data_IF_751309341174
#
_entry.id   IF_751309341174
#
_cell.length_a   1.000
_cell.length_b   1.000
_cell.length_c   1.000
_cell.angle_alpha   90.00
_cell.angle_beta   90.00
_cell.angle_gamma   90.00
#
_symmetry.space_group_name_H-M   'P 1'
#
loop_
_entity.id
_entity.type
_entity.pdbx_description
1 polymer ?
#
# COMPACT_ATOMS: atom_id res chain seq x y z
N UNK A 1 -21.91 89.31 -4.01
CA UNK A 1 -23.32 88.84 -4.31
C UNK A 1 -23.67 88.38 -5.19
N UNK A 2 -24.03 87.16 -5.80
CA UNK A 2 -24.33 86.64 -7.01
C UNK A 2 -26.09 85.82 -6.51
N UNK A 3 -26.63 85.99 -7.22
CA UNK A 3 -28.43 85.57 -6.73
C UNK A 3 -28.52 84.66 -7.68
N UNK A 4 -29.36 83.83 -7.68
CA UNK A 4 -30.24 82.95 -8.25
C UNK A 4 -29.72 81.54 -9.48
N UNK A 5 -30.43 81.01 -9.05
CA UNK A 5 -30.89 79.69 -9.79
C UNK A 5 -31.81 79.29 -10.77
N UNK A 6 -31.33 78.45 -11.32
CA UNK A 6 -32.65 78.03 -12.53
C UNK A 6 -32.51 76.40 -12.94
N UNK A 7 -33.28 75.21 -11.80
CA UNK A 7 -32.99 74.10 -12.09
C UNK A 7 -34.14 74.22 -13.28
N UNK A 8 -34.01 73.12 -14.37
CA UNK A 8 -35.00 72.13 -15.20
C UNK A 8 -34.62 70.92 -15.76
N UNK A 9 -35.43 70.26 -14.97
CA UNK A 9 -35.81 68.62 -15.77
C UNK A 9 -35.36 67.75 -16.92
N UNK A 10 -34.70 66.69 -17.16
CA UNK A 10 -36.06 66.07 -17.83
C UNK A 10 -35.42 64.63 -17.70
N UNK A 11 -35.87 63.32 -17.31
CA UNK A 11 -36.33 61.78 -17.13
C UNK A 11 -35.83 61.08 -18.71
N UNK A 12 -34.76 60.34 -17.90
CA UNK A 12 -34.75 59.10 -18.59
C UNK A 12 -35.65 58.66 -19.98
N UNK A 13 -34.91 58.16 -21.22
CA UNK A 13 -35.35 56.54 -22.27
C UNK A 13 -34.91 55.26 -21.86
N UNK A 14 -35.23 54.42 -21.78
CA UNK A 14 -34.40 52.90 -21.81
C UNK A 14 -33.98 52.44 -23.41
N UNK A 15 -33.10 51.46 -23.28
CA UNK A 15 -32.85 50.47 -23.54
C UNK A 15 -32.74 50.23 -25.34
N UNK A 16 -31.19 49.97 -25.60
CA UNK A 16 -30.77 48.93 -26.05
C UNK A 16 -29.34 48.18 -25.84
N UNK A 17 -29.83 46.47 -25.83
CA UNK A 17 -28.66 45.47 -25.31
C UNK A 17 -27.99 45.41 -26.34
N UNK A 18 -26.49 45.32 -26.32
CA UNK A 18 -25.79 44.20 -27.28
C UNK A 18 -24.24 44.04 -26.45
N UNK A 19 -24.26 43.09 -25.75
CA UNK A 19 -23.52 41.71 -25.56
C UNK A 19 -21.74 42.48 -25.38
N UNK A 20 -20.88 42.34 -24.84
CA UNK A 20 -20.04 41.33 -24.50
C UNK A 20 -18.99 41.47 -22.73
N UNK A 21 -19.71 40.72 -21.94
CA UNK A 21 -18.63 40.86 -21.01
C UNK A 21 -17.37 40.12 -21.10
N UNK A 22 -16.44 41.08 -20.77
CA UNK A 22 -15.04 40.14 -19.70
C UNK A 22 -14.61 40.96 -18.54
N UNK A 23 -15.36 40.16 -17.46
CA UNK A 23 -15.19 40.52 -16.33
C UNK A 23 -13.88 40.74 -15.75
N UNK A 24 -13.32 42.27 -15.69
CA UNK A 24 -12.10 42.81 -15.23
C UNK A 24 -12.08 42.17 -13.60
N UNK A 25 -13.08 41.91 -13.49
CA UNK A 25 -12.62 41.34 -11.56
C UNK A 25 -11.93 40.37 -11.30
N UNK A 26 -10.89 39.86 -12.28
CA UNK A 26 -9.81 39.61 -11.45
C UNK A 26 -8.22 39.96 -11.66
N UNK A 27 -7.79 40.00 -9.93
CA UNK A 27 -6.51 40.56 -9.64
C UNK A 27 -6.75 42.09 -9.18
N UNK A 28 -6.91 42.49 -7.99
CA UNK A 28 -5.81 42.63 -7.04
C UNK A 28 -6.71 43.62 -5.95
N UNK A 29 -6.56 43.09 -5.00
CA UNK A 29 -6.55 43.85 -3.59
C UNK A 29 -5.79 42.76 -2.66
N UNK A 30 -4.81 42.88 -2.41
CA UNK A 30 -3.66 42.29 -0.96
C UNK A 30 -3.99 43.74 -0.49
N UNK A 31 -4.29 43.60 0.82
CA UNK A 31 -4.02 44.12 1.98
C UNK A 31 -4.47 43.91 3.12
N UNK A 32 -4.67 43.14 4.58
CA UNK A 32 -4.66 44.01 5.61
C UNK A 32 -6.47 43.19 6.04
N UNK A 33 -6.53 42.62 7.25
CA UNK A 33 -7.94 41.68 7.64
C UNK A 33 -7.79 40.79 8.62
N UNK A 34 -6.90 40.89 9.69
CA UNK A 34 -6.97 39.92 10.31
C UNK A 34 -8.25 39.52 11.14
N UNK A 35 -9.19 38.23 11.04
CA UNK A 35 -10.29 37.88 11.64
C UNK A 35 -10.16 36.79 12.00
N UNK A 36 -9.93 35.48 13.04
CA UNK A 36 -9.83 34.68 13.65
C UNK A 36 -9.37 33.30 12.66
N UNK A 37 -7.91 32.27 12.91
CA UNK A 37 -8.71 31.46 11.85
C UNK A 37 -9.74 30.28 12.63
N UNK A 38 -10.63 30.30 11.93
CA UNK A 38 -11.33 29.37 11.81
C UNK A 38 -10.44 27.97 11.84
N UNK A 39 -10.33 27.44 13.23
CA UNK A 39 -9.75 26.38 13.48
C UNK A 39 -10.29 25.58 12.37
N UNK A 40 -9.52 25.38 11.30
CA UNK A 40 -9.89 23.96 10.41
C UNK A 40 -9.21 22.94 10.65
N UNK A 41 -9.74 21.92 11.89
CA UNK A 41 -9.04 20.87 11.80
C UNK A 41 -8.38 20.18 10.78
N UNK A 42 -6.65 20.86 10.69
CA UNK A 42 -6.08 19.91 9.93
C UNK A 42 -6.38 18.32 10.05
N UNK A 43 -7.12 17.77 10.61
CA UNK A 43 -6.84 16.44 10.86
C UNK A 43 -7.82 15.84 9.70
N UNK A 44 -6.82 16.25 8.59
CA UNK A 44 -6.68 15.50 7.34
C UNK A 44 -6.20 14.12 7.40
N UNK A 45 -6.43 13.46 8.49
CA UNK A 45 -6.22 11.71 8.23
C UNK A 45 -6.54 11.92 7.03
N UNK A 46 -5.42 11.47 6.17
CA UNK A 46 -6.00 10.93 5.10
C UNK A 46 -6.63 9.44 5.18
N UNK A 47 -7.98 9.45 4.30
CA UNK A 47 -8.85 8.79 4.64
C UNK A 47 -8.74 7.61 3.71
N UNK A 48 -7.74 6.89 3.97
CA UNK A 48 -7.26 5.40 3.65
C UNK A 48 -8.48 4.92 4.80
N UNK A 49 -9.35 4.58 4.49
CA UNK A 49 -10.59 4.03 5.02
C UNK A 49 -10.05 2.58 5.75
N UNK A 50 -10.11 2.96 6.93
CA UNK A 50 -9.85 1.45 7.76
C UNK A 50 -10.93 1.13 7.60
N UNK A 51 -11.47 -0.12 7.17
CA UNK A 51 -12.69 -0.95 7.18
C UNK A 51 -13.56 -0.78 5.94
N UNK A 52 -14.10 -0.51 4.87
CA UNK A 52 -14.43 -0.66 3.73
C UNK A 52 -13.93 -0.39 2.53
N UNK A 53 -13.62 -0.65 1.76
CA UNK A 53 -13.54 -0.52 0.17
C UNK A 53 -12.15 0.23 -0.09
N UNK A 54 -10.37 0.01 0.15
CA UNK A 54 -9.39 0.07 -0.40
C UNK A 54 -10.14 0.10 -2.16
N UNK A 55 -10.55 1.40 -2.64
CA UNK A 55 -9.79 1.07 -4.30
C UNK A 55 -8.36 0.90 -4.30
N UNK A 56 -8.14 -0.23 -5.18
CA UNK A 56 -6.69 -0.54 -5.28
C UNK A 56 -5.74 0.30 -5.26
N UNK A 57 -5.03 0.21 -4.18
CA UNK A 57 -4.12 1.56 -4.64
C UNK A 57 -2.98 1.28 -5.83
N UNK A 58 -2.72 0.36 -6.48
CA UNK A 58 -2.55 -0.21 -7.46
C UNK A 58 -3.07 0.97 -9.07
N UNK A 59 -3.94 1.19 -8.68
CA UNK A 59 -4.99 1.87 -9.34
C UNK A 59 -4.76 3.68 -9.06
N UNK A 60 -4.57 3.79 -7.76
CA UNK A 60 -4.22 5.24 -6.86
C UNK A 60 -2.98 5.48 -7.73
N UNK A 61 -1.87 4.63 -7.85
CA UNK A 61 0.02 4.84 -8.08
C UNK A 61 -0.16 5.11 -9.68
N UNK A 62 -1.31 4.44 -10.09
CA UNK A 62 -0.99 4.18 -11.74
C UNK A 62 -1.16 4.96 -12.88
N UNK A 63 -2.21 6.43 -11.87
CA UNK A 63 -2.75 7.78 -12.45
C UNK A 63 -3.88 7.32 -13.41
N UNK A 64 -4.16 5.85 -14.06
CA UNK A 64 -5.16 5.63 -15.04
C UNK A 64 -6.22 4.75 -14.48
N UNK A 65 -6.74 6.37 -14.52
CA UNK A 65 -8.51 6.31 -14.08
C UNK A 65 -9.57 5.76 -14.97
N UNK A 66 -9.14 4.81 -15.93
CA UNK A 66 -10.03 4.50 -17.29
C UNK A 66 -10.81 3.22 -16.68
N UNK A 67 -10.43 2.61 -15.96
CA UNK A 67 -11.32 1.02 -15.35
C UNK A 67 -12.34 1.06 -13.44
N UNK A 68 -13.35 0.90 -14.38
CA UNK A 68 -14.32 1.48 -13.40
C UNK A 68 -14.85 0.06 -12.58
N UNK A 69 -14.40 -0.90 -13.40
CA UNK A 69 -14.03 -2.08 -12.34
C UNK A 69 -13.43 -2.62 -11.26
N UNK A 70 -12.90 -1.47 -10.67
CA UNK A 70 -12.07 -1.54 -10.00
C UNK A 70 -12.31 -1.44 -8.64
N UNK A 71 -13.31 -1.89 -7.94
CA UNK A 71 -13.82 -1.08 -6.93
C UNK A 71 -13.69 -1.65 -5.49
N UNK A 72 -13.02 -2.77 -5.29
CA UNK A 72 -13.00 -4.00 -4.14
C UNK A 72 -11.70 -4.50 -4.66
N UNK A 73 -10.89 -4.48 -3.43
CA UNK A 73 -8.95 -4.91 -3.35
C UNK A 73 -8.97 -5.83 -1.45
N UNK A 74 -8.41 -6.85 -2.04
CA UNK A 74 -8.71 -7.74 -0.70
C UNK A 74 -6.98 -7.10 0.06
N UNK A 75 -6.71 -7.47 1.58
CA UNK A 75 -6.25 -7.31 2.11
C UNK A 75 -5.14 -8.51 1.82
N UNK A 76 -3.59 -8.53 1.97
CA UNK A 76 -2.94 -9.64 2.06
C UNK A 76 -3.02 -10.37 3.41
N UNK A 77 -1.94 -11.70 3.52
CA UNK A 77 -1.66 -12.27 4.33
C UNK A 77 -0.63 -11.65 4.77
N UNK A 78 -0.09 -11.25 6.17
CA UNK A 78 1.13 -11.19 7.08
C UNK A 78 2.37 -12.27 7.23
N UNK A 79 3.59 -12.01 7.07
CA UNK A 79 4.57 -12.57 7.09
C UNK A 79 4.16 -13.89 7.91
N UNK A 80 3.74 -13.81 9.15
CA UNK A 80 3.36 -14.33 10.34
C UNK A 80 2.32 -15.80 9.39
N UNK A 81 1.27 -15.48 8.50
CA UNK A 81 0.21 -15.73 8.09
C UNK A 81 0.61 -17.01 6.38
N UNK A 82 1.64 -16.51 6.28
CA UNK A 82 2.42 -17.06 5.06
C UNK A 82 3.78 -18.20 6.00
N UNK A 83 4.05 -17.91 6.77
CA UNK A 83 5.13 -18.76 7.58
C UNK A 83 4.92 -20.17 8.33
N UNK A 84 3.18 -19.81 8.67
CA UNK A 84 2.08 -21.00 9.21
C UNK A 84 2.18 -22.39 8.27
N UNK A 85 2.77 -23.51 8.46
CA UNK A 85 2.47 -24.62 7.36
C UNK A 85 1.48 -25.13 7.62
N UNK A 86 0.53 -25.37 9.11
CA UNK A 86 -0.62 -25.59 9.24
C UNK A 86 -1.33 -24.87 9.34
N UNK A 87 -1.47 -23.75 8.62
CA UNK A 87 -2.64 -22.72 8.59
C UNK A 87 -3.02 -21.99 7.46
N UNK A 88 -3.99 -20.87 7.25
CA UNK A 88 -4.59 -20.88 6.18
C UNK A 88 -4.46 -19.52 5.38
N UNK A 89 -4.23 -19.60 4.29
CA UNK A 89 -4.01 -18.22 3.88
C UNK A 89 -5.22 -17.97 2.41
N UNK A 90 -5.64 -17.19 2.21
CA UNK A 90 -7.33 -16.94 1.44
C UNK A 90 -8.11 -18.10 1.99
N UNK A 91 -8.18 -18.69 2.43
CA UNK A 91 -9.27 -19.97 3.10
C UNK A 91 -8.68 -21.65 2.34
N UNK A 92 -6.95 -20.99 1.52
CA UNK A 92 -6.27 -22.43 1.54
C UNK A 92 -5.68 -22.75 2.82
N UNK A 93 -5.04 -23.88 2.19
CA UNK A 93 -4.01 -24.68 3.32
C UNK A 93 -2.92 -23.56 2.77
N UNK A 94 -1.82 -23.22 3.98
CA UNK A 94 -1.06 -22.72 3.51
C UNK A 94 0.50 -22.88 2.51
N UNK A 95 0.57 -24.47 2.10
CA UNK A 95 1.46 -24.68 1.64
C UNK A 95 0.70 -25.19 0.34
N UNK A 96 -0.12 -25.31 0.13
CA UNK A 96 -0.96 -24.58 -1.17
C UNK A 96 -1.20 -23.21 -1.95
N UNK A 97 -1.25 -22.28 -1.27
CA UNK A 97 -1.33 -20.98 -1.27
C UNK A 97 -0.01 -20.63 -1.76
N UNK A 98 1.30 -21.53 -0.80
CA UNK A 98 2.51 -20.94 -1.85
C UNK A 98 2.51 -22.03 -2.85
N UNK A 99 2.25 -23.25 -3.01
CA UNK A 99 2.14 -23.55 -4.57
C UNK A 99 1.49 -23.50 -5.66
N UNK A 100 0.34 -22.22 -5.38
CA UNK A 100 -0.31 -21.55 -6.29
C UNK A 100 0.23 -20.20 -6.79
N UNK A 101 0.86 -19.46 -6.04
CA UNK A 101 2.15 -18.62 -6.10
C UNK A 101 3.54 -18.83 -7.50
N UNK A 102 3.45 -20.44 -7.78
CA UNK A 102 4.41 -20.53 -8.37
C UNK A 102 5.60 -21.07 -7.41
N UNK A 103 5.37 -20.78 -6.00
CA UNK A 103 6.61 -20.71 -5.21
C UNK A 103 6.77 -21.86 -4.27
N UNK A 104 7.21 -23.24 -4.32
CA UNK A 104 7.40 -23.91 -3.16
C UNK A 104 7.55 -23.70 -1.32
N UNK A 105 6.97 -23.80 -1.00
CA UNK A 105 7.36 -24.21 0.70
C UNK A 105 8.45 -24.60 1.20
N UNK A 106 8.70 -26.20 0.23
CA UNK A 106 9.40 -26.75 1.10
C UNK A 106 9.21 -28.03 1.29
N UNK A 107 10.04 -28.81 1.50
CA UNK A 107 9.11 -30.64 1.93
C UNK A 107 9.36 -31.07 3.21
N UNK A 108 8.46 -31.40 3.42
CA UNK A 108 8.30 -31.98 5.10
C UNK A 108 9.28 -33.06 5.29
N UNK A 109 10.21 -33.33 6.31
CA UNK A 109 10.82 -34.15 6.87
C UNK A 109 10.97 -34.39 8.04
N UNK A 110 10.03 -35.10 8.21
CA UNK A 110 10.06 -36.20 9.52
C UNK A 110 10.98 -36.25 10.30
N UNK A 111 12.43 -36.94 9.65
CA UNK A 111 13.53 -36.89 10.17
C UNK A 111 14.68 -36.13 10.38
N UNK A 112 14.34 -34.62 10.00
CA UNK A 112 14.58 -33.38 10.09
C UNK A 112 15.17 -33.33 12.10
N UNK A 113 16.34 -32.69 12.23
CA UNK A 113 16.52 -31.78 13.15
C UNK A 113 16.66 -30.48 13.22
N UNK A 114 15.94 -29.71 14.29
CA UNK A 114 16.38 -28.18 14.48
C UNK A 114 16.41 -27.74 15.96
N UNK A 115 17.27 -26.67 15.61
CA UNK A 115 17.47 -25.63 16.90
C UNK A 115 18.67 -26.28 17.86
N UNK A 116 19.28 -25.78 18.79
CA UNK A 116 20.41 -26.36 19.46
C UNK A 116 20.59 -27.33 20.39
N UNK A 117 19.06 -27.94 20.05
CA UNK A 117 19.35 -29.59 20.68
C UNK A 117 18.65 -30.50 19.85
N UNK A 118 18.92 -30.40 18.52
CA UNK A 118 18.53 -31.03 17.23
C UNK A 118 16.89 -32.10 17.54
N UNK A 119 16.16 -31.15 17.73
CA UNK A 119 14.62 -31.60 18.03
C UNK A 119 14.11 -32.33 16.86
N UNK A 120 14.16 -33.45 17.09
CA UNK A 120 13.53 -34.05 15.85
C UNK A 120 11.97 -33.10 15.32
N UNK A 121 11.56 -33.65 14.21
CA UNK A 121 10.20 -33.04 13.82
C UNK A 121 9.05 -33.96 14.07
N UNK A 122 9.55 -35.51 13.81
CA UNK A 122 8.62 -36.64 14.12
C UNK A 122 7.36 -36.32 12.63
N UNK A 123 6.28 -36.52 13.19
CA UNK A 123 5.02 -37.09 12.42
C UNK A 123 4.42 -35.80 12.33
N UNK A 124 4.25 -35.77 13.31
CA UNK A 124 3.25 -34.78 14.65
C UNK A 124 3.28 -33.07 14.35
N UNK A 125 4.23 -32.77 13.45
CA UNK A 125 4.95 -31.46 13.84
C UNK A 125 4.97 -30.55 12.23
N UNK A 126 4.32 -31.45 11.04
CA UNK A 126 4.01 -30.57 9.97
C UNK A 126 3.75 -28.84 9.83
N UNK A 127 2.79 -28.19 11.25
CA UNK A 127 3.07 -27.00 11.58
C UNK A 127 4.00 -26.28 11.83
N UNK A 128 5.48 -27.07 11.95
CA UNK A 128 6.72 -26.37 12.30
C UNK A 128 7.51 -26.19 11.06
N UNK A 129 7.76 -24.75 10.65
CA UNK A 129 8.19 -24.37 9.54
C UNK A 129 10.01 -24.67 9.35
N UNK A 130 10.67 -24.73 10.81
CA UNK A 130 11.26 -26.08 10.56
C UNK A 130 11.88 -27.35 10.21
N UNK A 131 10.80 -27.63 9.97
CA UNK A 131 10.69 -28.94 9.69
C UNK A 131 10.71 -29.55 8.18
N UNK A 132 10.63 -28.27 7.40
CA UNK A 132 10.39 -27.97 6.14
C UNK A 132 11.80 -27.99 5.99
N UNK A 133 12.74 -28.80 4.29
CA UNK A 133 14.02 -28.21 3.88
C UNK A 133 13.62 -28.12 2.59
N UNK A 134 14.28 -27.60 1.59
CA UNK A 134 14.29 -26.90 0.55
C UNK A 134 13.10 -25.38 0.19
N UNK A 135 12.77 -25.67 -0.50
CA UNK A 135 11.57 -24.69 -1.16
C UNK A 135 12.32 -23.82 -2.28
N UNK A 136 11.35 -22.92 -2.46
CA UNK A 136 11.70 -21.22 -3.26
C UNK A 136 12.81 -20.63 -2.34
N UNK A 137 13.73 -19.89 -3.19
CA UNK A 137 14.51 -19.52 -2.73
C UNK A 137 14.47 -17.62 -3.01
N UNK A 138 15.45 -16.72 -2.17
CA UNK A 138 15.13 -15.37 -3.00
C UNK A 138 16.02 -14.97 -3.97
N UNK A 139 16.65 -15.36 -4.75
CA UNK A 139 17.38 -15.91 -5.94
C UNK A 139 16.48 -16.11 -7.41
N UNK A 140 14.97 -16.69 -6.64
CA UNK A 140 13.85 -17.34 -8.01
C UNK A 140 13.07 -15.52 -7.94
N UNK A 141 13.20 -14.95 -6.82
CA UNK A 141 12.49 -13.78 -6.99
C UNK A 141 13.11 -12.62 -7.44
N UNK A 142 12.61 -11.45 -8.48
CA UNK A 142 13.15 -10.65 -8.45
C UNK A 142 13.71 -9.26 -7.83
N UNK A 143 15.21 -8.70 -8.49
CA UNK A 143 16.36 -8.56 -7.37
C UNK A 143 15.53 -7.30 -6.43
N UNK A 144 14.98 -6.66 -6.87
CA UNK A 144 14.37 -5.56 -6.17
C UNK A 144 13.79 -5.84 -4.59
N UNK A 145 13.43 -7.18 -4.70
CA UNK A 145 12.87 -8.08 -3.86
C UNK A 145 13.38 -8.09 -2.48
N UNK A 146 14.94 -8.28 -2.99
CA UNK A 146 16.11 -8.52 -1.75
C UNK A 146 16.61 -7.21 -0.68
N UNK A 147 15.80 -6.19 -0.42
CA UNK A 147 16.40 -5.39 0.33
C UNK A 147 17.50 -5.52 1.09
N UNK A 148 17.64 -6.37 1.82
CA UNK A 148 18.50 -6.52 2.98
C UNK A 148 20.00 -7.85 2.36
N UNK A 149 19.99 -7.92 1.09
CA UNK A 149 21.00 -8.77 0.56
C UNK A 149 21.46 -10.09 1.23
N UNK A 150 20.09 -10.84 1.47
CA UNK A 150 20.03 -12.36 1.81
C UNK A 150 20.98 -12.63 0.67
N UNK A 151 21.42 -13.87 1.00
CA UNK A 151 21.84 -15.12 -0.17
C UNK A 151 21.13 -15.63 -0.84
N UNK A 152 21.48 -15.69 -2.13
CA UNK A 152 20.69 -15.98 -3.03
C UNK A 152 19.77 -17.70 -3.16
N UNK A 153 20.44 -18.13 -2.50
CA UNK A 153 20.08 -19.47 -1.43
C UNK A 153 19.32 -19.61 -0.66
N UNK A 154 19.22 -18.39 0.12
CA UNK A 154 18.28 -18.44 1.70
C UNK A 154 17.02 -18.66 0.85
N UNK A 155 15.90 -19.71 1.52
CA UNK A 155 14.91 -19.87 1.11
C UNK A 155 13.81 -18.73 1.48
N UNK A 156 12.83 -18.88 1.07
CA UNK A 156 11.98 -17.68 0.81
C UNK A 156 11.06 -18.09 2.69
N UNK A 157 10.99 -19.58 3.13
CA UNK A 157 10.54 -19.43 4.52
C UNK A 157 11.35 -19.03 5.30
N UNK A 158 12.82 -19.59 5.39
CA UNK A 158 13.81 -18.85 6.10
C UNK A 158 13.65 -17.78 6.62
N UNK A 159 13.85 -16.48 5.28
CA UNK A 159 13.78 -15.01 5.37
C UNK A 159 12.12 -15.16 6.03
N UNK A 160 10.71 -15.46 5.73
CA UNK A 160 9.72 -14.91 6.35
C UNK A 160 9.40 -15.54 7.91
N UNK A 161 9.92 -17.01 8.42
CA UNK A 161 9.99 -17.45 9.57
C UNK A 161 10.81 -17.08 10.51
N UNK A 162 12.37 -17.19 9.85
CA UNK A 162 13.48 -16.84 11.33
C UNK A 162 14.00 -15.84 11.79
N UNK A 163 13.60 -14.96 10.33
CA UNK A 163 13.51 -13.88 10.58
C UNK A 163 13.21 -13.10 11.47
N UNK A 164 13.48 -12.45 12.83
CA UNK A 164 12.01 -12.06 13.86
C UNK A 164 11.81 -10.72 13.81
N UNK A 165 10.76 -10.58 14.37
CA UNK A 165 10.15 -9.28 14.72
C UNK A 165 10.57 -8.36 15.47
N UNK A 166 11.90 -8.32 15.99
CA UNK A 166 12.74 -7.14 16.71
C UNK A 166 13.86 -6.69 16.27
N UNK A 167 14.16 -5.85 16.18
CA UNK A 167 15.10 -4.97 15.98
C UNK A 167 15.25 -4.39 14.62
N UNK A 168 16.41 -3.20 14.15
CA UNK A 168 16.65 -2.40 12.67
C UNK A 168 17.00 -3.36 11.77
N UNK A 169 16.38 -5.09 11.99
CA UNK A 169 16.64 -6.29 11.34
C UNK A 169 15.04 -6.74 11.28
N UNK A 170 14.08 -6.29 11.63
CA UNK A 170 12.85 -6.73 11.33
C UNK A 170 12.97 -6.13 9.63
N UNK A 171 13.21 -7.05 8.61
CA UNK A 171 13.96 -7.27 7.65
C UNK A 171 13.14 -6.71 6.72
N UNK A 172 13.34 -5.14 5.32
CA UNK A 172 12.13 -5.33 4.65
C UNK A 172 11.60 -6.15 3.58
N UNK A 173 13.11 -6.70 3.48
CA UNK A 173 12.94 -7.74 2.61
C UNK A 173 11.76 -8.88 3.16
N UNK A 174 11.65 -9.26 4.82
CA UNK A 174 10.65 -10.40 4.82
C UNK A 174 9.11 -9.87 4.85
N UNK A 175 8.96 -7.80 4.54
CA UNK A 175 7.24 -7.74 4.35
C UNK A 175 7.85 -7.49 2.68
N UNK A 176 8.61 -7.33 1.84
CA UNK A 176 9.06 -7.75 0.12
C UNK A 176 8.56 -8.85 0.13
N UNK A 177 8.73 -9.89 0.27
CA UNK A 177 8.53 -11.67 0.09
C UNK A 177 7.23 -11.52 0.55
N UNK A 178 6.73 -11.38 1.16
CA UNK A 178 4.82 -11.62 1.76
C UNK A 178 4.33 -10.76 1.02
N UNK A 179 4.37 -9.30 0.63
CA UNK A 179 3.80 -8.42 -0.27
C UNK A 179 3.51 -9.64 -1.51
N UNK A 180 5.21 -9.47 -2.27
CA UNK A 180 5.11 -9.94 -3.65
C UNK A 180 4.01 -11.78 -3.33
N UNK A 181 4.52 -12.48 -2.37
CA UNK A 181 3.58 -13.83 -2.29
C UNK A 181 2.16 -13.41 -2.71
N UNK A 182 1.50 -12.30 -1.60
CA UNK A 182 -0.12 -11.79 -2.21
C UNK A 182 0.33 -11.19 -3.70
N UNK A 183 0.43 -10.77 -3.82
CA UNK A 183 0.60 -9.89 -5.34
C UNK A 183 0.67 -11.50 -6.13
N UNK A 184 1.06 -12.08 -6.16
CA UNK A 184 1.31 -13.34 -6.51
C UNK A 184 0.14 -14.23 -7.02
N UNK A 185 -0.95 -14.33 -5.40
CA UNK A 185 -1.84 -15.15 -5.17
C UNK A 185 -2.76 -15.21 -5.93
N UNK A 186 -2.97 -16.26 -6.89
CA UNK A 186 -4.31 -16.22 -7.47
C UNK A 186 -5.49 -16.56 -7.05
N UNK A 187 -7.32 -15.61 -7.41
CA UNK A 187 -8.32 -15.43 -6.33
C UNK A 187 -8.36 -14.60 -5.27
N UNK A 188 -7.19 -13.66 -5.12
CA UNK A 188 -7.35 -12.03 -4.29
C UNK A 188 -7.15 -11.11 -5.18
N UNK A 189 -7.77 -9.80 -5.49
CA UNK A 189 -7.35 -9.03 -5.84
C UNK A 189 -6.53 -7.87 -5.12
N UNK A 190 -5.24 -8.19 -4.61
CA UNK A 190 -4.31 -7.67 -3.25
C UNK A 190 -4.15 -6.41 -3.89
N UNK A 191 -3.94 -5.19 -3.27
CA UNK A 191 -3.91 -4.27 -3.24
C UNK A 191 -2.94 -3.24 -4.56
N UNK A 192 -1.94 -4.14 -4.28
CA UNK A 192 -0.54 -3.81 -4.73
C UNK A 192 -0.58 -4.82 -5.85
N UNK A 193 0.08 -4.53 -6.90
CA UNK A 193 0.78 -5.33 -8.13
C UNK A 193 2.18 -5.94 -7.93
N UNK A 194 2.20 -6.86 -8.38
CA UNK A 194 3.40 -7.77 -8.19
C UNK A 194 4.56 -6.40 -8.67
N UNK A 195 4.81 -5.76 -9.54
CA UNK A 195 5.60 -4.50 -9.89
C UNK A 195 5.74 -3.41 -9.48
N UNK A 196 4.92 -2.72 -8.34
CA UNK A 196 4.43 -2.05 -7.38
C UNK A 196 5.13 -2.45 -6.41
N UNK A 197 5.09 -3.69 -5.63
CA UNK A 197 6.14 -4.55 -4.90
C UNK A 197 7.49 -4.58 -4.67
N UNK A 198 7.70 -4.80 -6.19
CA UNK A 198 9.31 -4.28 -6.57
C UNK A 198 9.54 -3.37 -6.80
N UNK A 199 8.99 -2.11 -7.12
CA UNK A 199 9.32 -0.64 -7.50
C UNK A 199 9.37 0.01 -5.72
N UNK A 200 8.57 -0.41 -4.91
CA UNK A 200 8.57 0.15 -3.74
C UNK A 200 10.01 -0.61 -2.85
N UNK A 201 10.29 -2.10 -3.18
CA UNK A 201 11.36 -2.58 -2.37
C UNK A 201 12.67 -2.53 -2.53
N UNK A 202 12.50 -2.21 -3.79
CA UNK A 202 13.74 -1.26 -4.43
C UNK A 202 14.15 0.16 -4.33
N UNK A 203 12.98 1.13 -4.00
CA UNK A 203 12.95 2.10 -3.10
C UNK A 203 12.72 3.26 -5.35
N UNK A 204 12.48 2.49 -6.04
CA UNK A 204 12.12 3.28 -7.51
C UNK A 204 10.75 3.82 -7.46
N UNK A 205 9.77 3.50 -6.52
CA UNK A 205 8.77 3.77 -5.96
C UNK A 205 8.68 4.44 -5.08
N UNK A 206 8.18 5.59 -4.37
CA UNK A 206 8.60 6.35 -3.17
C UNK A 206 7.20 5.96 -2.30
N UNK A 207 7.70 5.56 -0.83
CA UNK A 207 6.14 4.86 -0.40
C UNK A 207 5.23 6.58 0.50
N UNK A 208 4.25 5.86 0.14
CA UNK A 208 3.19 6.56 0.19
C UNK A 208 2.65 7.21 1.33
N UNK A 209 2.35 8.88 1.42
CA UNK A 209 2.28 9.14 3.00
C UNK A 209 3.59 9.33 3.87
N UNK A 210 5.01 9.22 3.00
CA UNK A 210 6.08 9.26 4.01
C UNK A 210 5.95 8.42 5.31
N UNK A 211 5.52 7.13 5.78
CA UNK A 211 5.86 6.46 6.30
C UNK A 211 6.98 5.63 5.97
N UNK A 212 7.52 4.34 6.87
CA UNK A 212 8.42 3.42 6.85
C UNK A 212 7.62 2.63 5.40
N UNK A 213 8.45 1.73 4.66
CA UNK A 213 7.93 0.69 3.68
C UNK A 213 7.42 -0.60 4.80
N UNK A 214 8.15 -0.66 5.60
CA UNK A 214 7.64 -2.02 6.20
C UNK A 214 6.25 -1.32 7.15
N UNK A 215 5.76 0.05 7.54
CA UNK A 215 4.66 0.61 8.32
C UNK A 215 3.63 0.40 7.37
N UNK A 216 3.98 0.67 5.76
CA UNK A 216 3.42 0.41 4.38
C UNK A 216 2.73 -0.58 4.44
N UNK A 217 3.72 -1.60 4.19
CA UNK A 217 3.11 -3.32 3.57
C UNK A 217 2.55 -3.82 4.91
N UNK A 218 2.80 -3.27 6.23
CA UNK A 218 2.16 -3.93 7.45
C UNK A 218 -0.04 -3.45 7.20
N UNK A 219 0.36 -2.25 6.82
CA UNK A 219 -0.87 -1.81 6.67
C UNK A 219 -2.03 -3.01 5.61
N UNK A 220 -1.17 -3.53 4.52
CA UNK A 220 -2.10 -4.33 3.32
C UNK A 220 -2.27 -5.28 3.81
N UNK A 221 -2.20 -5.77 5.25
CA UNK A 221 -2.81 -6.92 5.88
C UNK A 221 -3.54 -6.96 7.02
N UNK A 222 -4.15 -8.36 6.78
CA UNK A 222 -5.13 -8.78 7.55
C UNK A 222 -4.30 -9.55 8.77
#
# INVERSE_FOLDING_TARGET
MSNSNKDSEIMENQKEETKHSIDKGRRRFGKAGVAAPILMTLASQPAFGWGGGMQCMSNMMSGNLSDPSRGNCDLGWSPGGWCNPGGKVNNMDTIWAWNSTTFEYGTYDPAATYGPQDKICGIDKQNESECYSGGATIGSLPAGINANNFGSNTTLRDIICKTGGTGPSANDTRHCVAAYLNASLPGINYILTQQQVIDLCDGTLAVPGGISLKTFLDSTWQ
#
